data_IF_162082307957
#
_entry.id   IF_162082307957
#
_cell.length_a   1.000
_cell.length_b   1.000
_cell.length_c   1.000
_cell.angle_alpha   90.00
_cell.angle_beta   90.00
_cell.angle_gamma   90.00
#
_symmetry.space_group_name_H-M   'P 1'
#
loop_
_entity.id
_entity.type
_entity.pdbx_description
1 polymer ?
#
# COMPACT_ATOMS: atom_id res chain seq x y z
N UNK A 1 14.95 -12.85 20.11
CA UNK A 1 14.08 -13.66 19.35
C UNK A 1 12.65 -13.06 19.39
N UNK A 2 11.84 -12.83 18.12
CA UNK A 2 11.04 -11.93 18.07
C UNK A 2 9.37 -12.97 18.42
N UNK A 3 8.86 -12.64 19.74
CA UNK A 3 7.53 -13.05 20.36
C UNK A 3 6.81 -12.88 19.39
N UNK A 4 6.12 -12.88 18.83
CA UNK A 4 4.65 -13.03 18.08
C UNK A 4 3.52 -12.97 19.36
N UNK A 5 3.05 -11.67 19.53
CA UNK A 5 2.21 -11.49 20.71
C UNK A 5 0.82 -12.04 20.37
N UNK A 6 0.59 -12.06 18.89
CA UNK A 6 -0.76 -13.22 18.43
C UNK A 6 -0.77 -14.59 18.11
N UNK A 7 -1.82 -15.04 17.92
CA UNK A 7 -2.15 -16.44 17.31
C UNK A 7 -3.39 -16.15 16.74
N UNK A 8 -3.16 -16.47 15.20
CA UNK A 8 -4.26 -16.50 14.11
C UNK A 8 -4.74 -18.49 14.10
N UNK A 9 -5.54 -18.50 14.73
CA UNK A 9 -6.40 -20.09 14.01
C UNK A 9 -7.30 -19.58 13.16
N UNK A 10 -6.96 -20.91 11.92
CA UNK A 10 -7.83 -20.90 11.25
C UNK A 10 -8.89 -22.45 10.88
N UNK A 11 -10.23 -21.97 11.34
CA UNK A 11 -11.01 -22.81 11.80
C UNK A 11 -11.97 -23.14 10.16
N UNK A 12 -12.38 -24.57 10.57
CA UNK A 12 -13.84 -25.41 9.47
C UNK A 12 -14.54 -24.98 10.36
N UNK A 13 -16.05 -24.37 10.13
CA UNK A 13 -16.93 -24.37 10.55
C UNK A 13 -18.42 -25.56 10.20
N UNK A 14 -18.52 -26.81 10.67
CA UNK A 14 -19.55 -27.97 10.23
C UNK A 14 -20.74 -27.52 11.16
N UNK A 15 -21.61 -26.88 10.16
CA UNK A 15 -23.24 -26.66 10.15
C UNK A 15 -24.04 -28.44 10.27
N UNK A 16 -24.53 -28.96 11.25
CA UNK A 16 -25.70 -30.15 10.60
C UNK A 16 -27.42 -29.28 10.25
N UNK A 17 -27.72 -29.27 9.35
CA UNK A 17 -29.10 -28.40 8.81
C UNK A 17 -30.34 -28.95 9.54
N UNK A 18 -29.95 -30.96 9.47
CA UNK A 18 -30.66 -31.95 9.68
C UNK A 18 -31.30 -31.78 11.09
N UNK A 19 -30.34 -30.93 12.03
CA UNK A 19 -30.99 -30.77 13.45
C UNK A 19 -31.18 -29.09 13.83
N UNK A 20 -31.87 -28.78 12.92
CA UNK A 20 -32.56 -27.42 13.30
C UNK A 20 -33.34 -27.61 15.02
N UNK A 21 -33.03 -27.07 15.69
CA UNK A 21 -33.41 -26.81 17.14
C UNK A 21 -34.82 -26.85 17.28
N UNK A 22 -35.26 -25.97 16.15
CA UNK A 22 -36.50 -25.20 16.44
C UNK A 22 -37.55 -25.54 15.59
N UNK A 23 -37.24 -26.11 14.60
CA UNK A 23 -37.85 -26.26 12.91
C UNK A 23 -38.16 -25.50 12.23
N UNK A 24 -37.48 -23.50 12.41
CA UNK A 24 -37.96 -22.68 11.96
C UNK A 24 -36.96 -22.66 10.46
N UNK A 25 -37.29 -23.15 9.27
CA UNK A 25 -36.52 -23.26 8.25
C UNK A 25 -35.96 -22.10 7.66
N UNK A 26 -35.21 -21.32 8.51
CA UNK A 26 -33.80 -20.27 7.77
C UNK A 26 -32.90 -20.41 8.49
N UNK A 27 -31.92 -20.76 6.91
CA UNK A 27 -30.74 -21.31 7.16
C UNK A 27 -29.38 -19.98 8.03
N UNK A 28 -29.44 -20.47 8.89
CA UNK A 28 -28.13 -19.59 9.39
C UNK A 28 -26.93 -19.45 8.72
N UNK A 29 -26.96 -18.22 8.36
CA UNK A 29 -26.18 -17.47 7.58
C UNK A 29 -24.48 -17.28 8.59
N UNK A 30 -23.27 -18.00 8.44
CA UNK A 30 -22.60 -17.62 9.32
C UNK A 30 -21.84 -15.98 9.30
N UNK A 31 -21.68 -15.51 10.11
CA UNK A 31 -21.37 -13.81 10.50
C UNK A 31 -20.27 -13.59 11.16
N UNK A 32 -19.53 -12.80 11.50
CA UNK A 32 -18.70 -12.32 12.06
C UNK A 32 -19.17 -12.38 13.60
N UNK A 33 -20.71 -11.54 13.55
CA UNK A 33 -21.14 -11.73 14.90
C UNK A 33 -21.29 -12.91 15.72
N UNK A 34 -22.49 -13.60 15.01
CA UNK A 34 -23.24 -14.62 15.40
C UNK A 34 -21.94 -15.30 16.34
N UNK A 35 -20.22 -15.64 15.11
CA UNK A 35 -19.26 -16.66 15.57
C UNK A 35 -18.98 -16.28 16.75
N UNK A 36 -18.66 -14.76 17.06
CA UNK A 36 -18.16 -14.32 18.28
C UNK A 36 -19.09 -14.07 19.56
N UNK A 37 -20.30 -14.24 18.92
CA UNK A 37 -21.27 -14.48 20.37
C UNK A 37 -21.12 -15.87 20.96
N UNK A 38 -21.10 -16.66 19.90
CA UNK A 38 -20.95 -18.03 20.37
C UNK A 38 -19.73 -18.57 20.96
N UNK A 39 -18.48 -18.35 20.34
CA UNK A 39 -17.32 -18.29 20.95
C UNK A 39 -17.23 -17.64 22.15
N UNK A 40 -17.89 -16.78 22.74
CA UNK A 40 -17.69 -15.92 24.31
C UNK A 40 -18.72 -16.49 25.27
N UNK A 41 -20.03 -17.11 24.65
CA UNK A 41 -20.50 -17.74 25.44
C UNK A 41 -19.96 -19.02 26.06
N UNK A 42 -19.54 -19.30 24.94
CA UNK A 42 -18.38 -20.45 25.53
C UNK A 42 -17.17 -20.58 26.52
N UNK A 43 -16.98 -19.33 26.02
CA UNK A 43 -15.63 -18.90 27.08
C UNK A 43 -16.38 -19.06 28.14
N UNK A 44 -17.63 -18.01 28.28
CA UNK A 44 -18.22 -17.69 29.58
C UNK A 44 -18.52 -18.96 30.61
N UNK A 45 -19.39 -20.24 30.01
CA UNK A 45 -19.66 -21.28 29.67
C UNK A 45 -18.79 -22.15 30.73
N UNK A 46 -17.47 -22.21 29.60
CA UNK A 46 -16.20 -23.19 30.14
C UNK A 46 -15.21 -22.64 30.99
N UNK A 47 -14.94 -21.43 30.87
CA UNK A 47 -14.06 -20.66 31.88
C UNK A 47 -14.41 -19.11 33.24
N UNK A 48 -15.78 -18.93 33.12
CA UNK A 48 -16.08 -18.19 34.18
C UNK A 48 -15.94 -16.77 33.20
N UNK A 49 -16.40 -15.44 34.11
CA UNK A 49 -16.36 -14.42 34.22
C UNK A 49 -14.98 -13.93 33.86
N UNK A 50 -14.32 -14.68 34.76
CA UNK A 50 -12.63 -13.84 34.24
C UNK A 50 -12.23 -14.27 33.22
N UNK A 51 -12.32 -15.67 32.48
CA UNK A 51 -12.00 -16.47 31.60
C UNK A 51 -12.59 -15.57 30.62
N UNK A 52 -14.04 -14.84 30.60
CA UNK A 52 -14.48 -14.03 29.12
C UNK A 52 -13.68 -12.85 29.99
N UNK A 53 -13.43 -11.97 30.48
CA UNK A 53 -13.22 -10.37 30.75
C UNK A 53 -11.31 -10.78 29.92
N UNK A 54 -10.64 -11.72 30.47
CA UNK A 54 -9.19 -12.00 29.82
C UNK A 54 -9.06 -12.07 28.34
N UNK A 55 -10.32 -13.02 28.06
CA UNK A 55 -10.47 -12.46 26.18
C UNK A 55 -10.79 -11.59 25.59
N UNK A 56 -11.35 -10.89 26.07
CA UNK A 56 -12.53 -9.92 25.29
C UNK A 56 -11.60 -8.93 24.90
N UNK A 57 -10.43 -8.14 25.40
CA UNK A 57 -9.48 -7.38 24.68
C UNK A 57 -8.70 -7.70 23.32
N UNK A 58 -8.79 -9.63 23.75
CA UNK A 58 -7.51 -10.18 22.93
C UNK A 58 -7.94 -11.22 21.97
N UNK A 59 -9.55 -11.63 21.96
CA UNK A 59 -10.29 -12.28 21.04
C UNK A 59 -10.76 -11.32 20.29
N UNK A 60 -10.99 -11.83 18.84
CA UNK A 60 -11.79 -10.91 17.54
C UNK A 60 -11.95 -12.35 16.41
N UNK A 61 -12.79 -12.40 15.73
CA UNK A 61 -13.10 -13.26 14.37
C UNK A 61 -12.75 -12.10 13.74
N UNK A 62 -11.56 -12.65 12.93
CA UNK A 62 -11.16 -11.54 11.65
C UNK A 62 -11.72 -11.67 10.50
N UNK A 63 -12.02 -13.40 10.11
CA UNK A 63 -12.47 -13.38 9.19
C UNK A 63 -13.30 -14.23 9.24
N UNK A 64 -14.45 -14.48 8.30
CA UNK A 64 -15.51 -15.97 7.99
C UNK A 64 -16.04 -15.66 7.01
N UNK A 65 -16.12 -16.80 6.33
CA UNK A 65 -16.72 -17.05 5.03
C UNK A 65 -17.80 -18.18 4.92
N UNK A 66 -19.22 -17.54 4.31
CA UNK A 66 -20.49 -18.31 4.70
C UNK A 66 -20.17 -19.36 3.67
N UNK A 67 -19.46 -19.33 2.35
CA UNK A 67 -19.99 -20.40 1.99
C UNK A 67 -18.74 -21.53 2.00
N UNK A 68 -17.57 -21.84 2.37
CA UNK A 68 -16.77 -21.96 2.25
C UNK A 68 -16.34 -22.70 4.01
N UNK A 69 -17.26 -21.96 4.69
CA UNK A 69 -17.66 -22.09 6.10
C UNK A 69 -16.39 -22.33 6.99
N UNK A 70 -15.31 -21.41 6.53
CA UNK A 70 -14.15 -20.82 7.03
C UNK A 70 -13.79 -19.95 7.97
N UNK A 71 -13.74 -19.86 9.09
CA UNK A 71 -13.35 -18.67 9.94
C UNK A 71 -11.31 -18.53 10.45
N UNK A 72 -11.29 -17.12 10.73
CA UNK A 72 -10.07 -16.90 10.92
C UNK A 72 -10.39 -16.29 12.46
N UNK A 73 -9.50 -16.73 13.52
CA UNK A 73 -9.85 -16.03 14.97
C UNK A 73 -8.65 -15.79 15.22
N UNK A 74 -8.27 -14.71 15.99
CA UNK A 74 -7.11 -14.18 16.26
C UNK A 74 -7.54 -14.14 17.96
N UNK A 75 -6.57 -14.18 18.65
CA UNK A 75 -6.25 -14.34 20.13
C UNK A 75 -4.68 -14.04 20.73
N UNK A 76 -4.54 -13.35 22.14
CA UNK A 76 -2.96 -12.96 22.25
C UNK A 76 -2.56 -14.71 22.17
N UNK A 77 -1.12 -14.70 22.42
CA UNK A 77 -0.54 -15.82 22.67
C UNK A 77 -0.74 -16.54 24.07
N UNK A 78 -0.96 -15.68 24.86
CA UNK A 78 -1.18 -16.85 26.24
C UNK A 78 -2.27 -17.48 26.48
N UNK A 79 -3.54 -16.56 25.61
CA UNK A 79 -4.99 -16.95 25.59
C UNK A 79 -5.32 -17.85 24.71
N UNK A 80 -4.23 -18.07 23.66
CA UNK A 80 -5.20 -18.65 21.80
C UNK A 80 -5.47 -20.27 22.92
N UNK A 81 -4.96 -20.80 23.79
CA UNK A 81 -5.22 -22.09 24.19
C UNK A 81 -6.83 -22.26 24.45
N UNK A 82 -7.06 -20.79 25.80
CA UNK A 82 -8.29 -20.75 25.99
C UNK A 82 -9.76 -20.88 24.79
N UNK A 83 -8.80 -19.36 24.25
CA UNK A 83 -10.06 -19.71 23.07
C UNK A 83 -10.33 -20.27 22.10
N UNK A 84 -9.17 -21.39 21.75
CA UNK A 84 -9.25 -22.44 21.19
C UNK A 84 -10.15 -23.63 21.75
N UNK A 85 -9.55 -23.81 23.02
CA UNK A 85 -10.67 -24.73 23.89
C UNK A 85 -12.34 -24.64 23.95
N UNK A 86 -12.53 -22.95 23.96
CA UNK A 86 -14.21 -22.68 23.92
C UNK A 86 -14.38 -23.09 22.89
N UNK A 87 -13.85 -22.85 21.31
CA UNK A 87 -14.26 -22.83 19.89
C UNK A 87 -14.77 -24.45 20.11
N UNK A 88 -13.96 -25.36 20.41
CA UNK A 88 -14.14 -27.04 20.47
C UNK A 88 -15.69 -27.13 20.61
N UNK A 89 -15.41 -26.30 22.03
CA UNK A 89 -16.79 -26.64 23.12
C UNK A 89 -18.19 -26.10 22.38
N UNK A 90 -18.13 -25.49 21.26
CA UNK A 90 -19.78 -24.55 20.90
C UNK A 90 -20.25 -25.67 20.35
N UNK A 91 -21.73 -25.31 21.05
CA UNK A 91 -22.34 -26.91 20.37
C UNK A 91 -23.67 -26.25 19.52
N UNK A 92 -23.70 -24.85 19.34
CA UNK A 92 -24.59 -24.53 18.28
C UNK A 92 -23.96 -22.58 18.40
N UNK A 93 -24.75 -22.83 16.77
CA UNK A 93 -24.84 -20.81 16.27
C UNK A 93 -25.80 -20.84 15.93
N UNK A 94 -26.57 -19.92 16.80
CA UNK A 94 -28.32 -19.52 16.96
C UNK A 94 -28.69 -21.10 16.97
N UNK A 95 -29.25 -21.24 16.38
CA UNK A 95 -30.33 -22.58 16.33
C UNK A 95 -30.10 -23.95 15.85
N UNK A 96 -28.64 -24.01 14.87
CA UNK A 96 -28.05 -24.62 14.14
C UNK A 96 -27.11 -25.61 15.11
N UNK A 97 -26.74 -26.56 15.34
CA UNK A 97 -25.36 -27.11 16.05
C UNK A 97 -24.18 -27.21 15.27
N UNK A 98 -23.32 -27.03 16.08
CA UNK A 98 -21.95 -26.19 14.90
C UNK A 98 -20.81 -27.87 15.42
N UNK A 99 -19.77 -27.59 14.67
CA UNK A 99 -18.49 -28.39 15.11
C UNK A 99 -17.44 -27.27 14.59
N UNK A 100 -16.31 -27.10 15.30
CA UNK A 100 -15.53 -25.96 15.11
C UNK A 100 -14.15 -27.11 14.93
N UNK A 101 -13.56 -27.47 13.29
CA UNK A 101 -12.65 -27.61 13.30
C UNK A 101 -11.29 -26.97 13.35
N UNK A 102 -10.24 -27.24 13.87
CA UNK A 102 -8.82 -26.72 13.63
C UNK A 102 -8.10 -27.06 12.29
N UNK A 103 -7.97 -25.94 11.42
CA UNK A 103 -7.06 -26.67 10.05
C UNK A 103 -5.38 -26.01 10.28
N UNK A 104 -5.44 -24.75 10.93
CA UNK A 104 -3.59 -24.00 10.58
C UNK A 104 -3.90 -23.10 12.49
N UNK A 105 -2.42 -23.04 13.00
CA UNK A 105 -1.93 -22.03 13.66
C UNK A 105 -0.98 -21.35 13.77
N UNK A 106 -1.22 -20.00 13.00
CA UNK A 106 -0.25 -19.40 12.41
C UNK A 106 0.28 -17.99 13.77
N UNK A 107 1.70 -17.82 13.76
CA UNK A 107 2.23 -16.57 14.44
C UNK A 107 1.54 -15.38 13.44
N UNK A 108 1.16 -15.36 12.93
CA UNK A 108 0.72 -14.29 11.90
C UNK A 108 -0.38 -14.11 10.78
N UNK A 109 -1.01 -12.94 10.49
CA UNK A 109 -2.37 -13.56 9.71
C UNK A 109 -2.07 -13.76 8.13
N UNK A 110 -0.68 -13.26 8.25
CA UNK A 110 -0.25 -13.92 6.47
C UNK A 110 -0.11 -15.27 5.97
N UNK A 111 0.41 -16.20 7.24
CA UNK A 111 0.60 -17.52 7.27
C UNK A 111 -0.81 -17.97 7.06
N UNK A 112 -1.62 -17.58 8.10
CA UNK A 112 -2.51 -17.75 8.29
C UNK A 112 -3.90 -17.64 6.86
N UNK A 113 -3.56 -17.06 6.36
CA UNK A 113 -4.16 -16.38 5.43
C UNK A 113 -3.67 -17.11 4.51
N UNK A 114 -2.62 -17.27 3.94
CA UNK A 114 -1.86 -17.86 2.90
C UNK A 114 -2.08 -19.90 3.17
N UNK A 115 -2.46 -20.07 4.18
CA UNK A 115 -3.22 -21.79 4.53
C UNK A 115 -4.77 -21.66 4.21
N UNK A 116 -5.24 -20.37 4.45
CA UNK A 116 -7.03 -20.38 4.39
C UNK A 116 -7.25 -20.69 3.05
N UNK A 117 -6.36 -19.61 2.32
CA UNK A 117 -6.32 -19.71 0.90
C UNK A 117 -6.28 -21.05 -0.02
N UNK A 118 -5.13 -21.45 0.58
CA UNK A 118 -4.96 -23.33 0.35
C UNK A 118 -6.34 -23.84 0.31
N UNK A 119 -6.84 -23.83 1.90
CA UNK A 119 -7.74 -24.86 1.87
C UNK A 119 -9.18 -24.57 1.08
N UNK A 120 -9.46 -23.22 1.11
CA UNK A 120 -10.38 -22.65 0.14
C UNK A 120 -10.25 -23.50 -1.31
N UNK A 121 -9.05 -23.05 -1.52
CA UNK A 121 -8.72 -23.60 -3.44
C UNK A 121 -9.23 -25.27 -3.11
N UNK A 122 -8.82 -25.57 -2.54
CA UNK A 122 -8.82 -27.55 -2.25
C UNK A 122 -10.14 -27.54 -2.17
N UNK A 123 -11.14 -27.14 -1.62
CA UNK A 123 -12.52 -27.09 -1.27
C UNK A 123 -13.43 -27.05 -2.78
N UNK A 124 -12.73 -25.49 -3.07
CA UNK A 124 -13.32 -24.91 -4.44
C UNK A 124 -12.96 -26.00 -5.64
N UNK A 125 -11.81 -26.82 -5.66
CA UNK A 125 -11.45 -27.66 -6.87
C UNK A 125 -12.06 -28.90 -6.20
N UNK A 126 -12.42 -29.12 -5.02
CA UNK A 126 -13.58 -30.58 -4.98
C UNK A 126 -14.73 -30.62 -5.40
N UNK A 127 -15.18 -28.90 -5.47
CA UNK A 127 -16.61 -28.47 -5.50
C UNK A 127 -16.55 -28.01 -7.39
N UNK A 128 -15.68 -28.17 -7.54
CA UNK A 128 -15.75 -28.19 -9.92
C UNK A 128 -16.12 -27.02 -10.13
N UNK A 129 -15.97 -25.93 -9.00
CA UNK A 129 -15.87 -24.40 -10.01
C UNK A 129 -14.52 -23.96 -9.44
N UNK A 130 -13.78 -23.50 -10.17
CA UNK A 130 -12.35 -22.42 -9.79
C UNK A 130 -12.87 -21.01 -9.62
N UNK A 131 -13.00 -20.36 -8.88
CA UNK A 131 -12.66 -18.73 -8.62
C UNK A 131 -12.10 -18.08 -9.90
N UNK A 132 -12.47 -17.18 -10.46
CA UNK A 132 -11.97 -16.07 -11.56
C UNK A 132 -10.88 -15.22 -10.27
N UNK A 133 -10.41 -15.06 -11.17
CA UNK A 133 -9.05 -13.96 -10.78
C UNK A 133 -9.60 -13.12 -10.06
N UNK A 134 -11.13 -12.10 -10.43
CA UNK A 134 -11.68 -11.16 -9.80
C UNK A 134 -12.14 -11.73 -8.87
N UNK A 135 -12.78 -12.68 -8.36
CA UNK A 135 -13.03 -13.29 -7.09
C UNK A 135 -12.16 -13.88 -6.04
N UNK A 136 -11.03 -14.13 -6.29
CA UNK A 136 -9.71 -13.97 -5.60
C UNK A 136 -9.28 -12.58 -5.32
N UNK A 137 -9.58 -11.66 -6.08
CA UNK A 137 -8.74 -10.66 -5.63
C UNK A 137 -9.92 -9.43 -4.91
N UNK A 138 -11.03 -9.76 -4.95
CA UNK A 138 -12.15 -9.42 -4.39
C UNK A 138 -12.72 -9.93 -2.62
N UNK A 139 -12.17 -11.14 -2.97
CA UNK A 139 -11.72 -11.90 -1.35
C UNK A 139 -10.90 -11.24 -0.81
N UNK A 140 -9.92 -11.28 -1.69
CA UNK A 140 -8.54 -10.72 -0.79
C UNK A 140 -7.97 -9.46 -0.43
N UNK A 141 -9.51 -8.30 -1.28
CA UNK A 141 -9.46 -7.28 -0.76
C UNK A 141 -10.43 -6.86 0.89
N UNK A 142 -11.53 -8.27 0.59
CA UNK A 142 -12.30 -8.01 1.61
C UNK A 142 -12.07 -8.24 3.05
N UNK A 143 -10.71 -9.24 2.92
CA UNK A 143 -10.18 -10.24 4.28
C UNK A 143 -8.73 -8.93 4.57
N UNK A 144 -8.20 -7.73 3.96
CA UNK A 144 -7.40 -6.89 4.44
C UNK A 144 -8.25 -5.91 5.46
N UNK A 145 -7.57 -5.42 6.20
CA UNK A 145 -7.99 -4.21 7.34
C UNK A 145 -8.08 -2.88 6.05
N UNK A 146 -9.28 -2.02 5.88
CA UNK A 146 -9.52 -1.09 4.91
C UNK A 146 -7.77 -0.29 5.43
N UNK A 147 -7.32 -0.08 3.99
CA UNK A 147 -6.60 0.92 4.21
C UNK A 147 -6.89 2.70 3.56
N UNK A 148 -6.27 3.56 4.38
CA UNK A 148 -6.43 4.40 3.73
C UNK A 148 -5.47 5.09 3.64
N UNK A 149 -5.04 6.30 2.10
CA UNK A 149 -4.09 6.62 2.17
C UNK A 149 -4.31 8.33 2.28
N UNK A 150 -3.36 8.93 2.78
CA UNK A 150 -3.63 10.55 3.17
C UNK A 150 -2.53 11.45 2.34
N UNK A 151 -3.25 11.88 1.25
CA UNK A 151 -2.83 12.53 0.45
C UNK A 151 -2.67 13.88 1.12
N UNK A 152 -1.53 14.67 0.60
CA UNK A 152 -1.29 16.11 0.77
C UNK A 152 -0.87 16.90 -0.58
N UNK A 153 -2.12 18.08 -1.07
CA UNK A 153 -1.44 18.59 -2.47
C UNK A 153 -0.58 19.53 -1.75
N UNK A 154 0.57 19.99 -2.23
CA UNK A 154 1.42 20.94 -1.68
C UNK A 154 1.82 22.21 -2.65
N UNK A 155 1.28 22.06 -4.06
CA UNK A 155 1.97 22.70 -4.97
C UNK A 155 3.25 22.98 -5.13
N UNK A 156 3.57 24.40 -5.35
CA UNK A 156 5.32 24.07 -5.88
C UNK A 156 5.91 24.52 -4.53
N UNK A 157 7.08 23.90 -4.10
CA UNK A 157 7.98 23.70 -2.58
C UNK A 157 8.93 23.46 -2.78
N UNK A 158 10.11 24.24 -2.25
CA UNK A 158 11.40 24.27 -1.84
C UNK A 158 12.05 22.81 -2.14
N UNK A 159 13.16 22.40 -2.98
CA UNK A 159 13.36 20.79 -2.73
C UNK A 159 14.19 20.64 -0.93
N UNK A 160 14.68 21.15 -0.40
CA UNK A 160 15.11 20.75 1.05
C UNK A 160 14.06 21.11 2.01
N UNK A 161 13.14 21.90 1.41
CA UNK A 161 11.83 22.00 2.94
C UNK A 161 10.89 20.91 2.65
N UNK A 162 10.76 20.44 1.35
CA UNK A 162 9.99 19.02 1.13
C UNK A 162 11.18 18.01 1.43
N UNK A 163 12.31 17.72 1.65
CA UNK A 163 12.71 16.97 1.97
C UNK A 163 13.24 16.86 3.13
N UNK A 164 13.19 18.07 4.18
CA UNK A 164 12.91 17.87 5.38
C UNK A 164 11.36 17.17 6.28
N UNK A 165 10.57 17.72 5.20
CA UNK A 165 9.20 17.05 5.20
C UNK A 165 9.13 15.50 5.25
N UNK A 166 9.61 15.34 4.77
CA UNK A 166 9.97 13.74 4.27
C UNK A 166 10.49 12.81 5.35
N UNK A 167 11.85 13.33 6.15
CA UNK A 167 12.13 12.82 6.67
C UNK A 167 11.01 12.63 8.00
N UNK A 168 10.94 13.86 8.53
CA UNK A 168 9.77 14.13 9.77
C UNK A 168 8.54 12.60 8.98
N UNK A 169 7.96 12.86 8.18
CA UNK A 169 7.06 12.47 7.97
C UNK A 169 7.48 10.51 7.77
N UNK A 170 8.75 10.38 7.41
CA UNK A 170 9.28 8.90 7.66
C UNK A 170 9.32 8.92 8.92
N UNK A 171 9.87 9.49 9.88
CA UNK A 171 9.65 9.08 11.42
C UNK A 171 8.63 8.83 12.18
N UNK A 172 7.89 9.59 11.66
CA UNK A 172 6.13 9.69 12.31
C UNK A 172 5.65 8.25 11.88
N UNK A 173 5.55 7.81 10.70
CA UNK A 173 4.82 6.97 10.26
C UNK A 173 5.66 5.74 10.69
N UNK A 174 7.38 5.52 11.18
CA UNK A 174 7.98 4.73 11.62
C UNK A 174 7.22 4.38 12.74
N UNK A 175 7.28 5.25 13.69
CA UNK A 175 6.43 5.44 14.87
C UNK A 175 5.00 4.68 14.85
N UNK A 176 4.54 5.17 13.66
CA UNK A 176 2.92 4.23 13.58
C UNK A 176 1.88 5.69 14.46
N UNK A 177 2.47 6.76 14.42
CA UNK A 177 1.62 7.66 14.86
C UNK A 177 0.54 8.79 13.62
N UNK A 178 1.20 8.29 12.63
CA UNK A 178 0.52 8.80 10.85
C UNK A 178 -0.32 7.51 10.50
N UNK A 179 -0.99 7.71 9.33
CA UNK A 179 -1.58 6.78 8.30
C UNK A 179 -0.16 6.90 7.18
N UNK A 180 -0.07 5.78 5.98
CA UNK A 180 0.38 6.10 5.15
C UNK A 180 0.15 7.25 4.19
N UNK A 181 1.38 8.32 3.86
CA UNK A 181 1.05 9.60 3.80
C UNK A 181 1.35 9.58 1.97
N UNK A 182 0.95 10.29 1.49
CA UNK A 182 1.44 10.75 0.14
C UNK A 182 1.94 12.31 -0.26
N UNK A 183 2.77 12.45 -0.80
CA UNK A 183 2.92 14.61 -1.03
C UNK A 183 2.72 14.12 -2.49
N UNK A 184 2.02 15.57 -2.97
CA UNK A 184 1.82 15.58 -4.24
C UNK A 184 2.07 16.78 -4.57
N UNK A 185 3.45 17.68 -5.09
CA UNK A 185 3.98 18.75 -4.98
C UNK A 185 4.80 18.85 -6.68
N UNK A 186 5.26 19.74 -6.71
CA UNK A 186 6.59 20.17 -7.83
C UNK A 186 7.49 21.22 -7.01
N UNK A 187 8.27 20.97 -8.03
CA UNK A 187 9.94 21.83 -7.17
C UNK A 187 10.10 22.76 -8.51
N UNK A 188 10.91 24.01 -8.00
CA UNK A 188 11.50 25.11 -8.14
C UNK A 188 12.82 23.88 -9.59
N UNK A 189 12.87 24.79 -10.42
CA UNK A 189 13.89 24.53 -11.04
C UNK A 189 15.73 23.31 -10.11
N UNK A 190 15.17 22.43 -10.52
CA UNK A 190 16.26 21.49 -9.17
C UNK A 190 17.16 20.44 -10.24
N UNK A 191 18.24 20.14 -10.27
CA UNK A 191 19.09 18.94 -9.75
C UNK A 191 18.89 18.23 -8.96
N UNK A 192 19.32 16.89 -8.13
CA UNK A 192 19.79 16.37 -7.56
C UNK A 192 20.30 15.13 -8.05
N UNK A 193 21.24 14.75 -7.41
CA UNK A 193 22.45 13.52 -7.33
C UNK A 193 22.00 12.77 -6.33
N UNK A 194 21.67 11.36 -6.75
CA UNK A 194 21.36 10.19 -5.77
C UNK A 194 22.77 9.77 -5.48
N UNK A 195 22.31 8.61 -5.04
CA UNK A 195 23.14 7.98 -3.78
C UNK A 195 24.72 7.50 -4.64
N UNK A 196 24.87 7.56 -6.00
CA UNK A 196 25.83 7.05 -6.78
C UNK A 196 26.84 8.09 -7.00
N UNK A 197 26.70 9.53 -6.90
CA UNK A 197 27.64 10.52 -6.91
C UNK A 197 28.13 10.56 -8.03
N UNK A 198 27.20 11.13 -9.15
CA UNK A 198 27.75 11.19 -10.54
C UNK A 198 28.05 12.51 -11.49
N UNK A 199 28.78 13.31 -10.15
CA UNK A 199 29.19 14.42 -10.80
C UNK A 199 29.15 14.89 -12.09
N UNK A 200 29.70 14.03 -12.96
CA UNK A 200 30.35 13.93 -14.37
C UNK A 200 29.15 14.21 -15.40
N UNK A 201 28.11 13.72 -15.06
CA UNK A 201 26.61 13.60 -15.44
C UNK A 201 26.03 15.31 -15.64
N UNK A 202 26.55 15.97 -14.87
CA UNK A 202 26.03 17.07 -15.11
C UNK A 202 27.12 18.15 -15.90
N UNK A 203 26.46 18.41 -16.87
CA UNK A 203 26.65 18.69 -18.43
C UNK A 203 27.29 20.88 -18.21
N UNK A 204 26.26 21.31 -17.14
CA UNK A 204 26.73 22.42 -16.78
C UNK A 204 27.61 22.99 -15.22
N UNK A 205 27.77 23.59 -15.71
CA UNK A 205 29.19 24.17 -14.53
C UNK A 205 28.43 24.75 -13.16
N UNK A 206 28.59 24.34 -12.01
CA UNK A 206 27.97 24.64 -11.15
C UNK A 206 27.54 25.87 -10.74
N UNK A 207 28.64 26.90 -10.55
CA UNK A 207 28.46 28.32 -10.72
C UNK A 207 27.51 29.33 -12.10
N UNK A 208 26.75 28.56 -12.86
CA UNK A 208 26.10 28.60 -13.99
C UNK A 208 24.93 28.46 -13.68
N UNK A 209 24.33 27.61 -12.73
CA UNK A 209 23.20 26.88 -12.05
C UNK A 209 21.92 28.00 -11.91
N UNK A 210 22.69 28.75 -10.97
CA UNK A 210 21.84 29.73 -10.40
C UNK A 210 21.56 30.92 -11.53
N UNK A 211 22.52 31.24 -12.73
CA UNK A 211 22.02 32.03 -13.95
C UNK A 211 20.82 31.27 -14.67
N UNK A 212 20.16 30.22 -14.42
CA UNK A 212 19.26 29.67 -15.29
C UNK A 212 18.12 29.63 -13.98
N UNK A 213 18.24 29.82 -12.96
CA UNK A 213 17.43 29.62 -11.71
C UNK A 213 17.39 28.34 -11.27
N UNK A 214 18.12 27.77 -11.71
CA UNK A 214 18.13 26.30 -10.65
C UNK A 214 19.28 25.46 -9.81
N UNK A 215 18.64 25.04 -8.71
CA UNK A 215 19.73 24.67 -7.37
C UNK A 215 20.26 23.29 -7.79
N UNK A 216 21.49 23.04 -7.38
CA UNK A 216 21.96 21.35 -7.37
C UNK A 216 21.89 20.69 -5.63
N UNK A 217 21.53 19.82 -5.13
CA UNK A 217 21.07 19.32 -4.29
C UNK A 217 21.82 17.75 -4.16
N UNK A 218 22.55 17.05 -3.21
CA UNK A 218 23.13 15.93 -2.93
C UNK A 218 21.81 15.06 -1.94
N UNK A 219 21.55 14.08 -2.39
CA UNK A 219 20.49 13.19 -2.07
C UNK A 219 20.86 12.03 -1.68
N UNK A 220 20.39 10.96 -0.92
CA UNK A 220 20.55 9.73 -0.25
C UNK A 220 19.31 8.74 -1.44
N UNK A 221 18.34 9.03 -2.12
CA UNK A 221 17.90 8.15 -3.17
C UNK A 221 18.59 7.21 -3.96
N UNK A 222 17.93 6.07 -4.35
CA UNK A 222 18.16 5.61 -5.44
C UNK A 222 18.67 6.19 -6.58
N UNK A 223 19.45 5.66 -7.62
CA UNK A 223 19.33 6.33 -9.38
C UNK A 223 20.57 7.41 -9.10
N UNK A 224 20.21 8.19 -10.02
CA UNK A 224 21.20 8.94 -10.84
C UNK A 224 21.08 10.67 -10.81
N UNK A 225 21.86 11.47 -11.41
CA UNK A 225 21.37 12.65 -11.40
C UNK A 225 19.56 12.59 -12.16
N UNK A 226 19.49 13.56 -12.06
CA UNK A 226 18.20 13.64 -11.98
C UNK A 226 17.63 15.44 -12.32
N UNK A 227 16.46 16.07 -13.01
CA UNK A 227 16.04 17.22 -12.89
C UNK A 227 14.76 17.22 -12.53
N UNK A 228 13.80 18.19 -11.66
CA UNK A 228 13.03 18.26 -11.28
C UNK A 228 12.78 20.21 -11.54
N UNK A 229 11.37 20.31 -11.60
CA UNK A 229 10.69 21.64 -12.43
C UNK A 229 9.26 21.92 -12.25
N UNK A 230 8.84 23.12 -12.64
CA UNK A 230 7.72 23.27 -12.90
C UNK A 230 6.67 22.53 -14.08
N UNK A 231 5.71 21.89 -13.87
CA UNK A 231 4.98 21.11 -14.88
C UNK A 231 5.52 20.08 -14.92
N UNK A 232 5.77 19.22 -13.70
CA UNK A 232 6.40 17.97 -13.45
C UNK A 232 5.71 17.65 -12.12
N UNK A 233 4.75 16.59 -12.25
CA UNK A 233 4.79 15.71 -10.92
C UNK A 233 5.23 14.63 -9.89
N UNK A 234 5.51 15.67 -9.02
CA UNK A 234 6.61 14.96 -7.89
C UNK A 234 5.10 14.29 -7.59
N UNK A 235 5.69 13.02 -6.69
CA UNK A 235 4.84 11.92 -5.79
C UNK A 235 6.00 11.41 -5.04
N UNK A 236 5.57 11.63 -3.58
CA UNK A 236 6.44 11.23 -2.46
C UNK A 236 5.70 10.21 -1.37
N UNK A 237 5.32 8.94 -2.05
CA UNK A 237 4.54 8.03 -1.04
C UNK A 237 5.86 7.59 0.29
N UNK A 238 4.90 7.99 1.54
CA UNK A 238 5.98 7.80 3.02
C UNK A 238 4.88 6.77 3.41
N UNK A 239 5.59 5.35 2.82
CA UNK A 239 4.32 4.35 3.05
C UNK A 239 5.11 3.15 3.82
N UNK A 240 4.28 2.48 4.81
CA UNK A 240 5.39 0.58 5.43
C UNK A 240 5.15 0.12 4.54
N UNK A 241 6.65 -0.45 3.60
CA UNK A 241 6.33 -1.70 3.03
C UNK A 241 5.75 -2.92 3.42
N UNK A 242 5.96 -3.33 4.81
CA UNK A 242 5.53 -4.43 5.49
C UNK A 242 4.10 -4.26 5.62
N UNK A 243 3.09 -2.98 5.97
CA UNK A 243 1.94 -3.12 6.22
C UNK A 243 1.19 -3.16 4.51
N UNK A 244 1.82 -2.37 3.71
CA UNK A 244 1.46 -2.93 2.41
C UNK A 244 1.73 -3.87 1.88
N UNK A 245 3.17 -4.86 2.45
CA UNK A 245 3.26 -6.48 1.58
C UNK A 245 3.92 -6.61 0.75
N UNK A 246 4.41 -5.54 0.28
CA UNK A 246 5.72 -5.62 -0.56
C UNK A 246 7.13 -5.78 -0.53
N UNK A 247 7.78 -6.29 -1.11
CA UNK A 247 9.08 -5.68 -1.19
C UNK A 247 9.54 -4.64 -2.17
N UNK A 248 11.12 -4.30 -1.84
CA UNK A 248 11.65 -2.98 -2.61
C UNK A 248 11.34 -3.04 -4.25
N UNK A 249 11.52 -4.24 -4.32
CA UNK A 249 10.98 -4.50 -6.63
C UNK A 249 10.11 -4.22 -6.54
N UNK A 250 9.17 -4.64 -5.82
CA UNK A 250 7.64 -4.62 -6.14
C UNK A 250 6.88 -3.39 -5.90
N UNK A 251 7.71 -2.35 -4.61
CA UNK A 251 7.30 -1.25 -4.65
C UNK A 251 7.45 -0.56 -5.71
N UNK A 252 9.18 -0.33 -6.50
CA UNK A 252 9.42 -0.01 -7.81
C UNK A 252 8.40 -0.18 -8.96
N UNK A 253 8.33 -1.37 -9.18
CA UNK A 253 7.44 -1.82 -10.36
C UNK A 253 5.65 -1.06 -10.33
N UNK A 254 5.05 -1.18 -8.73
CA UNK A 254 3.96 -0.66 -8.53
C UNK A 254 3.77 1.20 -8.93
N UNK A 255 5.24 1.64 -9.15
CA UNK A 255 5.23 3.16 -9.22
C UNK A 255 5.02 3.29 -10.76
N UNK A 256 6.08 2.37 -11.08
CA UNK A 256 5.90 2.65 -13.08
C UNK A 256 4.91 2.15 -13.49
N UNK A 257 4.01 0.85 -12.66
CA UNK A 257 2.80 0.80 -13.42
C UNK A 257 1.50 1.75 -12.61
N UNK A 258 1.56 2.33 -11.63
CA UNK A 258 0.94 3.74 -11.88
C UNK A 258 1.06 4.93 -12.84
N UNK A 259 2.20 4.98 -13.32
CA UNK A 259 2.33 6.10 -14.23
C UNK A 259 1.88 5.46 -15.62
N UNK A 260 2.31 4.27 -15.76
CA UNK A 260 1.95 3.32 -16.78
C UNK A 260 0.29 3.71 -17.25
N UNK A 261 -0.20 3.22 -15.76
CA UNK A 261 -1.87 3.08 -15.90
C UNK A 261 -2.04 4.52 -16.14
N UNK A 262 -1.72 5.57 -16.01
CA UNK A 262 -1.89 7.54 -15.26
C UNK A 262 -1.94 7.64 -17.06
N UNK A 263 -0.61 7.30 -17.89
CA UNK A 263 -0.04 7.33 -19.21
C UNK A 263 -1.47 7.19 -20.31
N UNK A 264 -2.23 5.61 -19.98
CA UNK A 264 -3.31 5.34 -20.85
C UNK A 264 -4.14 6.01 -20.68
N UNK A 265 -4.26 6.99 -19.91
CA UNK A 265 -5.71 7.77 -19.83
C UNK A 265 -5.37 8.68 -20.79
N UNK A 266 -4.57 8.79 -21.33
CA UNK A 266 -4.07 9.70 -22.17
C UNK A 266 -4.20 9.39 -23.74
N UNK A 267 -4.13 7.86 -24.32
CA UNK A 267 -3.03 7.17 -25.30
C UNK A 267 -1.63 7.13 -25.36
N UNK A 268 -0.94 7.70 -24.33
CA UNK A 268 0.09 7.37 -24.47
C UNK A 268 0.34 5.66 -24.60
N UNK A 269 1.39 5.22 -25.12
CA UNK A 269 1.55 3.89 -24.91
C UNK A 269 3.04 3.93 -24.00
N UNK A 270 3.07 4.24 -22.88
CA UNK A 270 4.15 4.22 -21.91
C UNK A 270 4.19 2.45 -21.50
N UNK A 271 5.66 2.23 -21.18
CA UNK A 271 6.42 0.74 -20.57
C UNK A 271 7.53 1.02 -19.27
N UNK A 272 7.63 0.14 -18.73
CA UNK A 272 8.10 -0.22 -17.81
C UNK A 272 9.86 -0.08 -18.54
N UNK A 273 10.60 0.81 -17.62
CA UNK A 273 12.60 0.39 -18.81
C UNK A 273 12.53 -0.86 -18.55
N UNK A 274 14.04 -1.19 -19.20
CA UNK A 274 14.38 -2.55 -19.32
C UNK A 274 15.51 -2.51 -18.21
N UNK A 275 16.15 -3.93 -18.14
CA UNK A 275 17.06 -4.12 -16.63
C UNK A 275 18.03 -2.51 -16.85
N UNK A 276 18.06 -2.19 -15.53
CA UNK A 276 18.97 -0.65 -15.36
C UNK A 276 18.51 0.62 -15.95
N UNK A 277 17.19 0.15 -16.47
CA UNK A 277 16.25 1.71 -16.85
C UNK A 277 14.91 2.15 -16.08
N UNK A 278 15.40 2.01 -14.74
CA UNK A 278 14.21 2.14 -13.68
C UNK A 278 13.50 3.52 -14.50
N UNK A 279 12.50 3.09 -14.41
CA UNK A 279 11.43 4.46 -14.76
C UNK A 279 10.11 3.63 -15.71
N UNK A 280 9.71 4.79 -16.39
CA UNK A 280 8.59 5.02 -17.45
C UNK A 280 8.88 5.35 -18.76
N UNK A 281 8.67 4.99 -19.69
CA UNK A 281 9.27 5.32 -20.92
C UNK A 281 8.38 4.92 -21.87
N UNK A 282 8.66 5.96 -23.47
CA UNK A 282 7.51 5.87 -24.32
C UNK A 282 8.43 5.87 -25.68
N UNK A 283 8.82 4.56 -26.72
CA UNK A 283 9.72 4.06 -27.37
C UNK A 283 10.79 4.21 -26.46
N UNK A 284 12.02 5.08 -26.40
CA UNK A 284 13.42 5.10 -25.97
C UNK A 284 13.56 6.01 -25.34
N UNK A 285 12.16 7.39 -25.25
CA UNK A 285 12.10 8.62 -24.60
C UNK A 285 11.66 8.35 -23.05
N UNK A 286 12.01 8.79 -21.99
CA UNK A 286 11.80 8.46 -20.79
C UNK A 286 10.59 9.64 -20.09
N UNK A 287 9.73 9.18 -19.92
CA UNK A 287 8.51 10.12 -19.31
C UNK A 287 8.29 10.26 -18.09
N UNK A 288 8.58 9.39 -16.95
CA UNK A 288 8.65 9.23 -15.54
C UNK A 288 10.29 8.57 -15.13
N UNK A 289 10.68 9.42 -13.70
CA UNK A 289 11.49 8.99 -13.05
C UNK A 289 11.50 8.32 -12.15
N UNK A 290 12.26 7.43 -11.37
CA UNK A 290 11.77 7.18 -10.42
C UNK A 290 12.79 6.60 -9.61
N UNK A 291 13.15 7.34 -7.79
CA UNK A 291 14.63 7.34 -7.48
C UNK A 291 13.61 7.53 -5.71
N UNK A 292 13.94 6.15 -5.26
CA UNK A 292 13.58 5.80 -3.68
C UNK A 292 14.56 5.24 -2.67
N UNK A 293 13.85 5.57 -1.52
CA UNK A 293 15.04 5.53 -0.45
C UNK A 293 13.99 4.76 0.72
N UNK A 294 14.51 3.81 0.61
CA UNK A 294 13.86 2.75 1.66
C UNK A 294 14.51 2.55 2.92
N UNK A 295 14.22 3.28 4.42
CA UNK A 295 14.84 2.84 5.70
C UNK A 295 14.04 2.34 6.76
N UNK A 296 14.07 1.22 7.18
CA UNK A 296 13.52 0.26 8.61
C UNK A 296 12.64 0.15 7.98
N UNK A 297 12.08 0.06 6.51
CA UNK A 297 10.88 -0.70 5.78
C UNK A 297 9.63 0.37 5.49
N UNK A 298 10.35 1.46 6.01
CA UNK A 298 9.39 3.10 5.25
C UNK A 298 10.10 3.90 4.21
N UNK A 299 9.34 4.31 3.07
CA UNK A 299 10.12 5.02 1.39
C UNK A 299 9.37 6.36 1.88
N UNK A 300 10.39 6.71 0.95
CA UNK A 300 11.33 8.41 0.98
C UNK A 300 11.77 8.25 -0.49
N UNK A 301 11.59 9.46 -0.72
CA UNK A 301 11.33 9.88 -2.29
C UNK A 301 10.37 8.95 -3.03
N UNK A 302 10.11 8.85 -4.79
CA UNK A 302 9.33 8.20 -5.37
C UNK A 302 9.32 8.77 -6.67
N UNK A 303 8.60 9.06 -7.16
CA UNK A 303 8.25 9.03 -8.73
C UNK A 303 8.21 10.78 -8.79
N UNK A 304 8.37 11.28 -10.36
CA UNK A 304 8.79 12.25 -10.95
C UNK A 304 8.28 11.75 -12.67
N UNK A 305 6.95 12.58 -12.68
CA UNK A 305 6.17 12.68 -13.94
C UNK A 305 5.90 14.06 -14.78
N UNK A 306 6.53 13.50 -15.97
CA UNK A 306 6.80 15.03 -17.17
C UNK A 306 5.52 15.28 -17.83
N UNK A 307 5.07 16.21 -17.10
CA UNK A 307 3.59 16.65 -17.58
C UNK A 307 3.82 17.52 -18.89
N UNK A 308 4.80 18.67 -18.59
CA UNK A 308 4.88 19.61 -19.90
C UNK A 308 6.24 20.10 -19.42
N UNK A 309 7.30 19.85 -18.46
CA UNK A 309 8.42 20.73 -18.05
C UNK A 309 9.46 20.98 -19.12
N UNK A 310 9.98 22.10 -18.74
CA UNK A 310 10.94 22.84 -19.93
C UNK A 310 12.77 21.51 -20.03
N UNK A 311 12.26 21.21 -20.92
CA UNK A 311 12.90 20.16 -21.36
C UNK A 311 14.50 20.40 -22.01
N UNK A 312 14.70 21.82 -21.96
CA UNK A 312 15.82 22.39 -21.88
C UNK A 312 16.77 22.16 -21.01
N UNK A 313 16.13 21.91 -19.58
CA UNK A 313 16.92 21.63 -18.28
C UNK A 313 17.60 20.34 -18.46
N UNK A 314 16.47 19.23 -18.99
CA UNK A 314 17.09 17.85 -19.25
C UNK A 314 18.62 17.84 -20.13
N UNK A 315 18.57 18.30 -21.46
CA UNK A 315 19.84 19.12 -21.97
C UNK A 315 21.60 19.39 -21.20
N UNK A 316 20.88 19.80 -19.77
CA UNK A 316 22.32 20.08 -19.16
C UNK A 316 22.48 18.57 -17.93
N UNK A 317 22.41 17.74 -18.51
CA UNK A 317 22.29 16.38 -17.25
C UNK A 317 22.58 15.37 -18.91
N UNK A 318 23.13 13.92 -18.10
CA UNK A 318 22.73 13.10 -18.57
C UNK A 318 22.26 12.13 -17.92
N UNK A 319 20.91 12.03 -18.24
CA UNK A 319 20.51 11.07 -17.63
C UNK A 319 20.64 9.38 -17.16
N UNK A 320 21.00 8.87 -16.45
CA UNK A 320 20.74 7.17 -15.90
C UNK A 320 22.55 7.57 -16.57
N UNK A 321 23.16 7.72 -17.24
CA UNK A 321 24.72 7.81 -17.61
C UNK A 321 24.53 7.07 -19.09
N UNK A 322 23.25 7.04 -19.69
CA UNK A 322 23.15 6.37 -20.85
C UNK A 322 23.12 7.60 -22.08
N UNK A 323 24.23 8.25 -22.86
CA UNK A 323 24.30 9.15 -23.81
C UNK A 323 22.78 9.30 -24.68
N UNK A 324 22.41 7.81 -25.47
CA UNK A 324 21.39 7.67 -26.33
C UNK A 324 20.08 7.59 -26.24
N UNK A 325 19.63 8.46 -25.09
CA UNK A 325 18.55 8.12 -24.30
C UNK A 325 17.80 9.56 -23.90
N UNK A 326 16.71 9.67 -24.82
CA UNK A 326 15.87 11.11 -24.53
C UNK A 326 15.08 11.23 -23.46
N UNK A 327 14.44 12.08 -23.02
CA UNK A 327 13.57 12.55 -21.95
C UNK A 327 12.19 12.84 -22.54
N UNK A 328 11.15 12.72 -22.68
CA UNK A 328 9.99 12.96 -23.17
C UNK A 328 8.84 13.71 -22.17
N UNK A 329 7.45 14.43 -22.60
CA UNK A 329 6.50 14.43 -21.45
C UNK A 329 4.93 14.41 -22.36
N UNK A 330 4.27 14.23 -21.10
CA UNK A 330 3.18 14.14 -21.50
C UNK A 330 2.33 14.73 -22.77
N UNK A 331 2.52 16.01 -22.60
CA UNK A 331 2.11 16.78 -23.61
C UNK A 331 3.03 16.34 -25.34
N UNK A 332 4.12 16.02 -24.79
CA UNK A 332 4.76 16.07 -26.51
C UNK A 332 4.53 14.37 -27.07
N UNK A 333 3.73 13.54 -25.97
CA UNK A 333 3.54 12.39 -26.37
C UNK A 333 1.57 11.92 -26.82
N UNK A 334 0.80 12.47 -26.31
CA UNK A 334 -0.31 13.18 -26.96
C UNK A 334 -1.04 14.10 -27.66
N UNK A 335 -1.92 13.94 -28.56
CA UNK A 335 -3.02 14.92 -28.92
C UNK A 335 -3.80 15.36 -28.53
N UNK A 336 -4.26 14.60 -27.42
CA UNK A 336 -5.10 15.26 -26.35
C UNK A 336 -5.27 16.57 -25.82
N UNK A 337 -6.15 17.32 -25.66
CA UNK A 337 -5.96 18.53 -24.93
C UNK A 337 -6.11 17.99 -23.39
N UNK A 338 -4.49 18.54 -22.49
CA UNK A 338 -4.24 18.35 -21.32
C UNK A 338 -5.40 19.23 -20.51
N UNK A 339 -5.67 18.80 -19.41
CA UNK A 339 -7.08 19.19 -18.19
C UNK A 339 -5.47 20.29 -17.38
N UNK A 340 -6.57 21.08 -16.43
CA UNK A 340 -5.91 21.44 -15.45
C UNK A 340 -4.54 20.89 -14.69
N UNK A 341 -3.89 21.41 -14.38
CA UNK A 341 -2.62 20.48 -13.78
C UNK A 341 -3.10 19.98 -12.35
N UNK A 342 -3.87 20.46 -12.00
CA UNK A 342 -4.39 20.07 -10.74
C UNK A 342 -5.20 18.86 -10.71
N UNK A 343 -5.79 18.31 -11.61
CA UNK A 343 -6.62 17.34 -12.44
C UNK A 343 -5.88 15.97 -13.10
N UNK A 344 -4.57 16.42 -13.42
CA UNK A 344 -3.48 15.79 -13.77
C UNK A 344 -2.98 15.10 -12.51
N UNK A 345 -2.83 16.08 -11.51
CA UNK A 345 -2.04 15.37 -10.12
C UNK A 345 -2.97 14.53 -10.09
N UNK A 346 -4.40 14.58 -9.51
CA UNK A 346 -5.44 14.06 -8.78
C UNK A 346 -5.52 12.41 -9.81
N UNK A 347 -5.39 13.35 -10.88
CA UNK A 347 -5.65 11.60 -11.72
C UNK A 347 -4.55 10.74 -11.34
N UNK A 348 -3.55 11.37 -11.54
CA UNK A 348 -2.33 10.15 -11.03
C UNK A 348 -1.78 9.70 -9.71
N UNK A 349 -2.63 10.50 -9.01
CA UNK A 349 -2.75 9.76 -7.37
C UNK A 349 -3.64 8.69 -7.65
N UNK A 350 -5.08 9.05 -8.20
CA UNK A 350 -5.90 7.86 -8.30
C UNK A 350 -5.51 6.96 -8.64
N UNK A 351 -4.63 6.83 -9.88
CA UNK A 351 -3.76 5.18 -10.51
C UNK A 351 -3.03 4.84 -9.61
N UNK A 352 -2.18 5.71 -8.60
CA UNK A 352 -1.12 5.76 -7.51
C UNK A 352 -2.05 4.40 -6.20
N UNK A 353 -2.73 5.05 -5.91
CA UNK A 353 -3.63 4.68 -4.82
C UNK A 353 -4.18 3.26 -5.23
N UNK A 354 -4.93 3.39 -6.50
CA UNK A 354 -5.57 1.93 -7.37
C UNK A 354 -4.68 1.01 -7.24
N UNK A 355 -3.10 0.91 -7.87
CA UNK A 355 -2.40 0.35 -8.03
C UNK A 355 -2.13 -0.23 -6.88
N UNK A 356 -1.60 0.36 -5.84
CA UNK A 356 -1.41 0.14 -4.09
C UNK A 356 -2.55 -0.70 -3.59
N UNK A 357 -3.56 -0.74 -4.01
CA UNK A 357 -4.93 -1.49 -3.67
C UNK A 357 -5.59 -0.45 -2.07
N UNK A 358 -5.03 0.64 -2.14
CA UNK A 358 -5.82 1.66 -1.30
C UNK A 358 -7.32 1.21 -1.04
N UNK A 359 -7.79 1.60 0.09
CA UNK A 359 -9.45 1.24 0.18
C UNK A 359 -10.24 2.59 0.39
N UNK A 360 -9.38 3.82 0.71
CA UNK A 360 -10.10 5.02 0.87
C UNK A 360 -8.66 5.52 0.56
N UNK A 361 -8.96 7.46 0.14
CA UNK A 361 -8.24 8.50 0.06
C UNK A 361 -8.71 9.23 0.27
N UNK A 362 -7.88 9.44 1.43
CA UNK A 362 -8.50 11.10 2.82
C UNK A 362 -7.41 12.23 1.95
N UNK A 363 -7.91 13.44 0.83
CA UNK A 363 -7.09 14.38 0.50
C UNK A 363 -7.05 15.60 1.56
N UNK A 364 -6.33 15.93 1.95
CA UNK A 364 -6.09 17.31 2.86
C UNK A 364 -5.57 18.61 1.83
N UNK A 365 -6.12 19.43 2.18
CA UNK A 365 -6.44 20.86 1.13
C UNK A 365 -5.73 21.87 1.76
N UNK A 366 -5.35 21.91 3.07
CA UNK A 366 -4.26 22.97 4.06
C UNK A 366 -2.60 22.63 3.58
N UNK A 367 -1.82 22.89 2.74
CA UNK A 367 -0.30 22.89 2.75
C UNK A 367 0.18 23.36 4.05
N UNK A 368 -0.21 24.24 4.60
CA UNK A 368 0.25 25.12 5.28
C UNK A 368 0.04 24.83 6.72
N UNK A 369 -0.85 23.62 7.10
CA UNK A 369 -0.55 23.06 8.18
C UNK A 369 0.15 21.92 8.30
N UNK A 370 0.45 21.66 7.55
CA UNK A 370 1.70 20.48 7.31
C UNK A 370 3.63 21.05 7.25
N UNK A 371 3.26 22.18 6.49
CA UNK A 371 4.94 22.66 6.04
C UNK A 371 5.04 23.65 7.25
N UNK A 372 4.36 24.50 8.14
CA UNK A 372 4.65 24.81 9.23
C UNK A 372 4.89 24.17 10.31
N UNK A 373 4.76 23.05 10.11
CA UNK A 373 5.33 22.20 11.37
C UNK A 373 6.49 21.93 11.19
N UNK A 374 7.14 22.62 10.20
CA UNK A 374 9.22 22.69 10.20
C UNK A 374 9.58 24.00 10.53
N UNK A 375 8.53 24.95 10.72
CA UNK A 375 8.98 26.03 11.17
C UNK A 375 9.20 25.97 12.31
N UNK A 376 8.60 25.20 13.71
CA UNK A 376 8.41 25.31 14.92
C UNK A 376 9.79 24.14 15.61
N UNK A 377 10.38 23.92 14.98
CA UNK A 377 11.48 23.00 14.98
C UNK A 377 13.24 23.72 15.12
N UNK A 378 13.40 24.65 14.33
CA UNK A 378 14.14 24.92 14.36
C UNK A 378 14.29 26.72 15.35
#
# INVERSE_FOLDING_TARGET
MVGFKNRFMLMEVYLDPDKDLLGEGTPVILTKLNLSEAIKDSILVNFGECGLASCLGSFHVAYVNPVTKLCIVRSSRDEHRRVWSAMTLVRSVGNCPVVFNLLDISGCIRACRDAALKCETDKFNQSGKGLSEEEIREMNRKMRTPRTLEVWKLGTVNYLKSLKLQDKLVSERKANRIPDTLLSLQHPPTYTLGKRRTDHNLLIPEAELKSIGAELHYTQRGGDITFHGPHQAILYPILSLRSIGFGARSYVEALERSMIEFSSLYGVKARAGNKCETGVWVGDRKIGAIGVRISSGITCHGLAFNIDPDMKYFEHIVPCGIADKEVTSLRRETDAQLPSEEVIHEQLVTCLAKVFSYDDVVVKEDPSAILNTLEDDD
#
